data_IF_523639495337
#
_entry.id   IF_523639495337
#
_cell.length_a   1.000
_cell.length_b   1.000
_cell.length_c   1.000
_cell.angle_alpha   90.00
_cell.angle_beta   90.00
_cell.angle_gamma   90.00
#
_symmetry.space_group_name_H-M   'P 1'
#
loop_
_entity.id
_entity.type
_entity.pdbx_description
1 polymer ?
#
# COMPACT_ATOMS: atom_id res chain seq x y z
N UNK A 1 -21.19 -73.67 3.33
CA UNK A 1 -21.19 -72.35 4.37
C UNK A 1 -19.60 -71.35 3.90
N UNK A 2 -18.88 -71.78 3.75
CA UNK A 2 -17.46 -70.84 2.90
C UNK A 2 -17.43 -70.46 2.06
N UNK A 3 -18.34 -70.87 1.16
CA UNK A 3 -18.61 -69.53 0.16
C UNK A 3 -19.22 -67.75 0.38
N UNK A 4 -20.13 -68.23 1.11
CA UNK A 4 -20.83 -66.90 1.66
C UNK A 4 -20.09 -65.72 2.33
N UNK A 5 -18.85 -66.19 3.52
CA UNK A 5 -17.76 -65.60 3.69
C UNK A 5 -16.91 -65.13 2.74
N UNK A 6 -16.63 -65.31 1.64
CA UNK A 6 -15.95 -65.05 0.20
C UNK A 6 -16.69 -63.89 0.37
N UNK A 7 -17.59 -64.06 -0.45
CA UNK A 7 -18.65 -62.50 -1.15
C UNK A 7 -18.10 -61.55 -0.16
N UNK A 8 -18.87 -61.91 1.41
CA UNK A 8 -18.95 -61.27 1.88
C UNK A 8 -17.38 -60.21 2.09
N UNK A 9 -16.47 -60.78 2.17
CA UNK A 9 -15.53 -60.34 2.29
C UNK A 9 -14.65 -59.65 1.25
N UNK A 10 -15.24 -60.03 0.11
CA UNK A 10 -14.86 -59.29 -1.53
C UNK A 10 -15.46 -58.00 -1.33
N UNK A 11 -17.03 -58.00 -1.19
CA UNK A 11 -17.88 -56.69 -0.67
C UNK A 11 -17.39 -55.88 -0.26
N UNK A 12 -16.61 -56.15 1.46
CA UNK A 12 -16.31 -55.25 2.31
C UNK A 12 -14.92 -54.88 2.22
N UNK A 13 -14.09 -55.59 1.26
CA UNK A 13 -12.71 -55.21 1.08
C UNK A 13 -13.15 -54.17 -0.38
N UNK A 14 -13.79 -53.95 -1.34
CA UNK A 14 -13.97 -53.40 -2.57
C UNK A 14 -14.47 -51.96 -2.02
N UNK A 15 -15.75 -52.01 -1.04
CA UNK A 15 -16.73 -50.87 -0.09
C UNK A 15 -15.26 -50.03 0.65
N UNK A 16 -14.49 -50.89 1.36
CA UNK A 16 -13.27 -50.31 1.83
C UNK A 16 -12.43 -49.63 0.96
N UNK A 17 -11.96 -50.68 -0.11
CA UNK A 17 -11.15 -49.44 -1.03
C UNK A 17 -11.81 -48.03 -1.53
N UNK A 18 -13.07 -48.42 -1.64
CA UNK A 18 -13.61 -47.05 -2.31
C UNK A 18 -13.57 -46.15 -1.84
N UNK A 19 -14.20 -46.22 -0.02
CA UNK A 19 -14.08 -45.43 0.67
C UNK A 19 -12.90 -45.07 0.82
N UNK A 20 -12.17 -45.57 1.41
CA UNK A 20 -10.89 -45.25 1.55
C UNK A 20 -9.93 -44.03 0.20
N UNK A 21 -10.17 -44.68 -1.16
CA UNK A 21 -9.97 -43.77 -1.87
C UNK A 21 -10.68 -42.63 -2.06
N UNK A 22 -11.95 -42.66 -1.84
CA UNK A 22 -12.75 -41.11 -1.80
C UNK A 22 -12.16 -40.64 -0.43
N UNK A 23 -11.55 -41.12 0.54
CA UNK A 23 -10.94 -40.25 1.81
C UNK A 23 -9.79 -39.83 0.74
N UNK A 24 -8.55 -40.82 0.56
CA UNK A 24 -7.47 -40.64 0.38
C UNK A 24 -7.16 -39.28 -1.02
N UNK A 25 -8.43 -39.14 -1.80
CA UNK A 25 -8.24 -38.42 -3.18
C UNK A 25 -8.96 -37.06 -2.38
N UNK A 26 -9.40 -37.40 -1.38
CA UNK A 26 -10.28 -35.93 -0.74
C UNK A 26 -9.08 -34.84 0.03
N UNK A 27 -8.01 -35.43 0.39
CA UNK A 27 -6.97 -35.15 0.87
C UNK A 27 -6.15 -33.87 -0.10
N UNK A 28 -6.20 -33.57 -1.00
CA UNK A 28 -5.89 -32.89 -2.36
C UNK A 28 -6.23 -31.86 -1.68
N UNK A 29 -7.33 -31.29 -1.12
CA UNK A 29 -7.69 -29.49 -1.01
C UNK A 29 -9.11 -29.58 -0.25
N UNK A 30 -8.80 -29.31 1.35
CA UNK A 30 -9.00 -28.13 2.36
C UNK A 30 -10.71 -28.78 2.49
N UNK A 31 -11.43 -29.52 1.80
CA UNK A 31 -12.85 -30.16 2.22
C UNK A 31 -12.73 -31.21 3.18
N UNK A 32 -11.85 -32.21 3.13
CA UNK A 32 -11.29 -33.08 4.20
C UNK A 32 -11.51 -33.00 5.17
N UNK A 33 -10.33 -31.89 5.75
CA UNK A 33 -9.94 -31.25 6.77
C UNK A 33 -11.40 -30.74 7.96
N UNK A 34 -11.98 -30.03 6.71
CA UNK A 34 -13.16 -29.12 7.66
C UNK A 34 -14.39 -30.38 8.04
N UNK A 35 -14.14 -31.25 7.15
CA UNK A 35 -15.48 -32.70 7.20
C UNK A 35 -14.72 -33.69 8.45
N UNK A 36 -13.18 -33.38 8.74
CA UNK A 36 -12.24 -34.11 9.95
C UNK A 36 -13.03 -33.62 11.30
N UNK A 37 -12.72 -31.90 11.23
CA UNK A 37 -12.47 -31.45 12.38
C UNK A 37 -14.28 -31.08 12.66
N UNK A 38 -15.07 -30.75 12.05
CA UNK A 38 -16.86 -31.26 11.58
C UNK A 38 -17.15 -31.97 12.33
N UNK A 39 -16.92 -32.99 11.80
CA UNK A 39 -16.92 -34.47 12.37
C UNK A 39 -16.63 -34.54 14.37
N UNK A 40 -15.60 -34.29 14.40
CA UNK A 40 -15.13 -34.24 15.93
C UNK A 40 -16.02 -33.57 16.61
N UNK A 41 -15.83 -32.17 15.96
CA UNK A 41 -16.62 -31.08 17.00
C UNK A 41 -18.18 -31.52 17.06
N UNK A 42 -18.85 -31.54 15.97
CA UNK A 42 -19.96 -32.65 16.40
C UNK A 42 -20.22 -33.68 17.36
N UNK A 43 -19.57 -34.18 17.36
CA UNK A 43 -19.41 -35.49 18.42
C UNK A 43 -19.65 -35.03 19.77
N UNK A 44 -18.56 -33.47 20.28
CA UNK A 44 -18.27 -32.96 21.42
C UNK A 44 -19.33 -32.61 21.59
N UNK A 45 -19.83 -31.34 20.58
CA UNK A 45 -20.64 -30.55 21.34
C UNK A 45 -22.16 -31.02 20.67
N UNK A 46 -22.34 -31.77 20.03
CA UNK A 46 -23.57 -32.13 18.75
C UNK A 46 -24.07 -31.62 17.87
N UNK A 47 -24.62 -32.33 16.92
CA UNK A 47 -25.07 -31.52 15.82
C UNK A 47 -26.12 -30.71 15.74
N UNK A 48 -26.64 -30.34 16.49
CA UNK A 48 -28.09 -29.65 16.73
C UNK A 48 -27.28 -28.28 17.86
N UNK A 49 -26.23 -28.36 17.95
CA UNK A 49 -25.75 -27.24 19.11
C UNK A 49 -24.94 -26.32 18.14
N UNK A 50 -23.74 -27.39 17.24
CA UNK A 50 -23.38 -26.25 15.91
C UNK A 50 -24.37 -25.29 15.59
N UNK A 51 -24.84 -25.50 14.70
CA UNK A 51 -25.94 -24.60 14.13
C UNK A 51 -26.60 -23.61 14.94
N UNK A 52 -26.61 -23.74 16.26
CA UNK A 52 -27.69 -22.81 17.02
C UNK A 52 -26.08 -21.92 17.56
N UNK A 53 -24.87 -22.34 17.47
CA UNK A 53 -24.22 -21.73 17.88
C UNK A 53 -23.87 -20.63 16.66
N UNK A 54 -23.57 -21.41 15.63
CA UNK A 54 -23.10 -20.45 14.59
C UNK A 54 -24.48 -19.24 14.53
N UNK A 55 -25.55 -19.44 14.47
CA UNK A 55 -26.76 -18.64 14.30
C UNK A 55 -26.57 -17.35 14.95
N UNK A 56 -26.03 -17.67 16.73
CA UNK A 56 -26.23 -16.80 17.17
C UNK A 56 -24.89 -15.61 17.11
N UNK A 57 -23.66 -16.61 16.84
CA UNK A 57 -22.51 -15.67 16.20
C UNK A 57 -22.62 -14.62 14.89
N UNK A 58 -23.78 -15.20 13.91
CA UNK A 58 -23.84 -15.06 13.10
C UNK A 58 -24.58 -13.32 13.12
N UNK A 59 -25.52 -13.79 14.25
CA UNK A 59 -26.21 -12.89 14.86
C UNK A 59 -25.67 -11.63 14.54
N UNK A 60 -24.33 -11.75 16.10
CA UNK A 60 -23.98 -10.63 16.53
C UNK A 60 -22.90 -10.03 15.39
N UNK A 61 -22.09 -10.86 14.05
CA UNK A 61 -21.19 -10.51 13.00
C UNK A 61 -22.28 -9.36 12.16
N UNK A 62 -24.03 -9.93 11.86
CA UNK A 62 -24.38 -9.11 11.25
C UNK A 62 -24.79 -7.75 12.03
N UNK A 63 -25.19 -7.58 13.31
CA UNK A 63 -24.80 -6.69 14.16
C UNK A 63 -23.70 -5.85 13.76
N UNK A 64 -22.76 -6.29 13.97
CA UNK A 64 -21.07 -5.91 13.65
C UNK A 64 -21.36 -5.70 12.52
N UNK A 65 -21.45 -5.83 11.54
CA UNK A 65 -21.27 -5.25 10.23
C UNK A 65 -21.85 -3.91 10.09
N UNK A 66 -23.26 -4.07 10.70
CA UNK A 66 -24.61 -2.91 10.07
C UNK A 66 -23.53 -1.81 11.34
N UNK A 67 -23.11 -1.83 12.18
CA UNK A 67 -22.60 -1.18 13.34
C UNK A 67 -20.88 -0.47 12.70
N UNK A 68 -20.35 -1.63 11.47
CA UNK A 68 -18.93 -1.46 10.85
C UNK A 68 -19.69 -0.36 9.89
N UNK A 69 -20.22 -0.56 8.86
CA UNK A 69 -20.89 0.38 8.22
C UNK A 69 -21.00 1.90 8.05
N UNK A 70 -21.71 1.81 9.75
CA UNK A 70 -22.00 3.51 10.29
C UNK A 70 -20.79 3.98 10.74
N UNK A 71 -19.30 3.43 11.28
CA UNK A 71 -17.96 3.52 11.04
C UNK A 71 -17.02 4.19 10.04
N UNK A 72 -17.36 2.86 9.36
CA UNK A 72 -16.55 3.30 7.50
C UNK A 72 -17.33 4.53 6.94
N UNK A 73 -18.90 4.26 6.90
CA UNK A 73 -19.23 6.22 6.74
C UNK A 73 -19.02 7.16 7.52
N UNK A 74 -18.56 7.21 8.79
CA UNK A 74 -18.14 8.63 9.21
C UNK A 74 -17.05 8.43 9.11
N UNK A 75 -15.96 7.25 9.19
CA UNK A 75 -14.51 8.00 8.59
C UNK A 75 -14.68 8.35 6.82
N UNK A 76 -14.79 7.91 5.99
CA UNK A 76 -15.49 8.28 4.58
C UNK A 76 -15.59 10.06 4.37
N UNK A 77 -16.66 10.30 5.35
CA UNK A 77 -16.99 11.92 6.07
C UNK A 77 -15.46 12.30 6.15
N UNK A 78 -15.09 12.03 7.00
CA UNK A 78 -13.62 12.36 7.91
C UNK A 78 -13.16 12.99 6.35
N UNK A 79 -12.83 11.74 5.69
CA UNK A 79 -11.73 12.09 5.29
C UNK A 79 -11.82 12.36 3.99
N UNK A 80 -12.58 12.34 3.40
CA UNK A 80 -13.49 13.71 2.61
C UNK A 80 -13.49 15.24 2.73
N UNK A 81 -13.94 15.45 4.29
CA UNK A 81 -13.27 16.97 4.25
C UNK A 81 -11.58 16.92 4.45
N UNK A 82 -11.29 16.11 5.00
CA UNK A 82 -9.81 16.47 5.38
C UNK A 82 -9.20 16.47 3.50
N UNK A 83 -9.60 15.63 2.51
CA UNK A 83 -8.95 15.79 1.35
C UNK A 83 -9.38 17.15 0.39
N UNK A 84 -10.65 17.44 0.55
CA UNK A 84 -11.19 19.24 0.25
C UNK A 84 -10.28 19.96 1.17
N UNK A 85 -10.27 19.90 2.54
CA UNK A 85 -9.31 21.26 3.25
C UNK A 85 -7.69 21.27 2.44
N UNK A 86 -6.98 19.98 1.94
CA UNK A 86 -5.63 19.86 1.72
C UNK A 86 -5.84 20.85 -0.11
N UNK A 87 -7.07 20.11 -0.89
CA UNK A 87 -7.05 20.79 -2.02
C UNK A 87 -7.07 22.41 -2.22
N UNK A 88 -8.01 22.64 -0.81
CA UNK A 88 -8.38 24.14 -0.81
C UNK A 88 -7.01 25.08 -0.70
N UNK A 89 -6.16 24.48 0.60
CA UNK A 89 -4.93 25.34 1.08
C UNK A 89 -4.07 24.68 -0.31
N UNK A 90 -3.60 23.85 -1.53
CA UNK A 90 -2.95 23.52 -1.63
C UNK A 90 -3.05 24.67 -2.96
N UNK A 91 -4.51 24.78 -3.28
CA UNK A 91 -4.53 26.24 -4.59
C UNK A 91 -4.60 27.16 -3.67
N UNK A 92 -4.28 27.66 -2.96
CA UNK A 92 -4.68 28.94 -2.28
C UNK A 92 -2.44 29.29 -2.11
N UNK A 93 -1.59 27.84 -2.06
CA UNK A 93 -0.21 28.54 -1.96
C UNK A 93 -0.05 28.87 -3.58
N UNK A 94 -0.38 27.52 -4.55
CA UNK A 94 -0.21 27.72 -5.53
C UNK A 94 -0.16 29.10 -6.16
N UNK A 95 -1.39 30.11 -5.65
CA UNK A 95 -1.77 31.28 -6.61
C UNK A 95 -0.99 31.81 -5.74
N UNK A 96 -0.85 32.01 -4.43
CA UNK A 96 1.10 32.78 -3.72
C UNK A 96 1.99 32.68 -4.45
N UNK A 97 2.24 31.59 -5.11
CA UNK A 97 3.38 31.32 -6.15
C UNK A 97 3.54 31.62 -6.97
N UNK A 98 2.23 31.91 -7.92
CA UNK A 98 2.25 33.00 -9.23
C UNK A 98 2.21 33.81 -8.70
N UNK A 99 1.23 34.64 -7.89
CA UNK A 99 1.67 36.31 -7.59
C UNK A 99 3.34 36.58 -7.18
N UNK A 100 3.36 35.53 -6.37
CA UNK A 100 5.12 36.04 -6.23
C UNK A 100 5.80 36.20 -6.98
N UNK A 101 5.67 35.39 -7.91
CA UNK A 101 6.31 35.12 -9.48
C UNK A 101 6.41 36.43 -10.39
N UNK A 102 5.31 37.03 -10.31
CA UNK A 102 4.61 37.97 -11.08
C UNK A 102 5.34 39.32 -10.44
N UNK A 103 5.17 39.63 -9.17
CA UNK A 103 6.01 40.43 -8.61
C UNK A 103 7.31 40.80 -8.38
N UNK A 104 8.35 39.36 -8.70
CA UNK A 104 9.71 39.73 -9.27
C UNK A 104 9.53 40.23 -10.38
N UNK A 105 9.13 39.58 -11.92
CA UNK A 105 9.12 39.94 -13.09
C UNK A 105 8.69 41.74 -13.23
N UNK A 106 8.17 42.15 -12.68
CA UNK A 106 7.41 43.82 -12.92
C UNK A 106 8.80 44.23 -11.43
N UNK A 107 9.57 43.54 -10.79
CA UNK A 107 10.48 44.31 -9.94
C UNK A 107 12.13 44.55 -10.95
N UNK A 108 12.11 43.68 -12.10
CA UNK A 108 13.15 43.42 -12.51
C UNK A 108 13.29 44.97 -13.99
N UNK A 109 12.05 45.19 -14.41
CA UNK A 109 11.67 46.39 -15.70
C UNK A 109 12.28 47.74 -14.98
N UNK A 110 11.74 48.25 -13.72
CA UNK A 110 12.02 49.34 -12.77
C UNK A 110 13.95 49.74 -12.66
N UNK A 111 14.45 48.44 -12.73
CA UNK A 111 15.62 49.09 -11.96
C UNK A 111 16.76 49.11 -14.01
N UNK A 112 16.36 48.93 -14.64
CA UNK A 112 16.77 49.40 -15.79
C UNK A 112 17.20 50.90 -16.13
N UNK A 113 16.31 51.42 -15.84
CA UNK A 113 16.03 52.76 -16.08
C UNK A 113 17.25 53.95 -15.44
N UNK A 114 18.07 53.40 -14.44
CA UNK A 114 18.97 54.02 -13.72
C UNK A 114 20.97 53.86 -13.23
N UNK A 115 20.90 52.97 -14.83
CA UNK A 115 22.58 52.50 -15.28
C UNK A 115 22.37 52.64 -16.81
N UNK A 116 22.14 54.66 -17.69
CA UNK A 116 22.57 54.42 -18.43
C UNK A 116 23.28 56.40 -18.51
N UNK A 117 24.70 56.60 -17.67
CA UNK A 117 25.13 57.31 -17.55
C UNK A 117 26.78 56.61 -17.51
N UNK A 118 27.35 57.34 -18.36
CA UNK A 118 28.86 56.90 -18.39
C UNK A 118 29.22 55.02 -17.93
N UNK A 119 29.83 54.77 -19.03
CA UNK A 119 30.99 54.00 -19.23
C UNK A 119 31.60 54.45 -20.85
N UNK A 120 31.62 55.36 -21.74
CA UNK A 120 32.54 56.16 -22.41
C UNK A 120 33.79 55.87 -21.77
N UNK A 121 34.46 54.96 -21.96
CA UNK A 121 35.56 54.19 -21.42
C UNK A 121 35.91 52.66 -21.09
N UNK A 122 35.42 51.69 -21.63
CA UNK A 122 36.46 50.62 -21.84
C UNK A 122 36.78 50.37 -23.23
N UNK A 123 36.99 51.30 -23.95
CA UNK A 123 37.84 50.52 -25.51
C UNK A 123 39.01 50.20 -25.58
N UNK A 124 39.70 48.79 -25.07
CA UNK A 124 40.56 47.99 -25.07
C UNK A 124 40.88 47.15 -24.00
N UNK A 125 40.68 45.99 -24.53
CA UNK A 125 41.71 45.00 -25.22
C UNK A 125 41.51 43.65 -25.55
N UNK A 126 42.02 42.78 -26.14
CA UNK A 126 41.75 41.33 -27.04
C UNK A 126 40.43 40.77 -27.38
N UNK A 127 40.41 41.54 -28.73
CA UNK A 127 39.93 39.85 -30.01
C UNK A 127 40.90 39.06 -30.17
N UNK A 128 40.17 37.62 -30.56
CA UNK A 128 40.58 36.55 -30.88
C UNK A 128 41.15 35.32 -30.20
N UNK A 129 39.88 34.68 -30.34
CA UNK A 129 40.36 33.38 -31.17
C UNK A 129 39.92 32.31 -30.84
N UNK A 130 39.46 31.18 -31.79
CA UNK A 130 39.05 29.77 -31.71
C UNK A 130 38.42 28.98 -31.03
N UNK A 131 37.31 28.38 -31.54
CA UNK A 131 37.28 27.40 -32.40
C UNK A 131 37.24 26.04 -31.51
N UNK A 132 36.27 25.33 -31.49
CA UNK A 132 36.24 24.13 -32.07
C UNK A 132 34.57 23.87 -32.00
N UNK A 133 33.86 23.70 -33.81
CA UNK A 133 32.96 23.24 -34.12
C UNK A 133 33.00 21.67 -34.29
N UNK A 134 32.12 21.12 -33.81
CA UNK A 134 31.72 19.56 -34.10
C UNK A 134 32.41 18.89 -32.81
N UNK A 135 31.94 18.07 -32.48
CA UNK A 135 30.86 16.28 -33.13
C UNK A 135 30.05 15.74 -32.79
N UNK A 136 29.10 15.54 -32.84
CA UNK A 136 28.08 14.63 -32.87
C UNK A 136 28.88 13.05 -32.43
N UNK A 137 27.91 12.45 -32.09
CA UNK A 137 27.89 11.11 -32.11
C UNK A 137 28.73 10.34 -30.76
N UNK A 138 28.19 9.53 -29.63
CA UNK A 138 26.94 8.30 -29.86
C UNK A 138 26.72 7.68 -29.01
N UNK A 139 25.72 6.52 -28.89
CA UNK A 139 25.83 5.69 -27.83
C UNK A 139 24.69 5.52 -26.54
N UNK A 140 23.41 5.87 -26.90
CA UNK A 140 22.29 4.40 -26.54
C UNK A 140 22.83 3.26 -26.44
N UNK A 141 22.66 2.92 -25.60
CA UNK A 141 22.21 1.51 -24.97
C UNK A 141 23.70 0.86 -24.04
N UNK A 142 23.79 0.79 -22.59
CA UNK A 142 23.42 -0.76 -22.67
C UNK A 142 23.12 -0.77 -20.85
N UNK A 143 21.81 -0.54 -20.72
CA UNK A 143 21.57 -1.32 -19.61
C UNK A 143 22.38 -2.46 -18.99
N UNK A 144 22.69 -2.18 -17.63
CA UNK A 144 22.21 -3.49 -16.25
C UNK A 144 22.63 -3.06 -14.84
N UNK A 145 21.34 -3.17 -14.64
CA UNK A 145 21.61 -3.88 -12.72
C UNK A 145 22.84 -3.91 -11.66
N UNK A 146 22.67 -2.82 -11.00
CA UNK A 146 23.34 -3.49 -9.75
C UNK A 146 23.42 -2.35 -8.25
N UNK A 147 22.61 -2.22 -7.16
CA UNK A 147 23.10 -2.39 -5.86
C UNK A 147 23.58 -0.92 -5.35
N UNK A 148 23.23 0.33 -4.23
CA UNK A 148 23.88 0.36 -3.14
C UNK A 148 22.32 0.88 -2.45
N UNK A 149 21.77 0.28 -1.68
CA UNK A 149 21.02 0.67 -0.47
C UNK A 149 21.90 1.83 0.41
N UNK A 150 21.52 2.83 0.00
CA UNK A 150 21.82 3.39 1.17
C UNK A 150 20.67 4.49 1.62
N UNK A 151 20.20 4.02 3.00
CA UNK A 151 19.16 3.83 4.17
C UNK A 151 20.37 4.07 5.34
N UNK A 152 20.64 5.94 5.27
CA UNK A 152 21.59 5.92 6.21
C UNK A 152 21.09 7.90 6.26
N UNK A 153 19.60 8.10 7.35
CA UNK A 153 19.81 9.19 7.48
C UNK A 153 19.24 8.44 9.16
N UNK A 154 20.43 8.77 9.69
CA UNK A 154 20.88 8.98 11.37
C UNK A 154 19.60 8.91 12.83
N UNK A 155 20.21 8.66 13.70
CA UNK A 155 19.06 8.82 14.95
C UNK A 155 18.84 9.92 15.31
N UNK A 156 17.56 10.77 15.29
CA UNK A 156 17.23 11.60 16.60
C UNK A 156 17.32 11.29 17.73
N UNK A 157 18.22 11.86 18.60
CA UNK A 157 18.65 11.86 20.07
C UNK A 157 17.39 13.32 20.34
N UNK A 158 16.92 12.79 21.00
CA UNK A 158 15.75 14.16 21.60
C UNK A 158 15.97 13.86 23.29
N UNK A 159 17.39 14.94 23.47
CA UNK A 159 17.00 15.43 24.82
C UNK A 159 16.71 16.56 25.59
N UNK A 160 14.99 16.52 26.22
CA UNK A 160 14.07 17.48 26.50
C UNK A 160 13.70 16.99 27.72
N UNK A 161 14.05 16.42 28.61
CA UNK A 161 13.63 16.64 30.19
C UNK A 161 13.14 18.32 30.13
N UNK A 162 11.92 18.56 29.68
CA UNK A 162 11.55 19.60 30.89
C UNK A 162 9.72 19.70 30.81
N UNK A 163 9.77 19.20 32.31
CA UNK A 163 8.54 19.82 32.77
C UNK A 163 7.80 19.08 34.00
N UNK A 164 8.51 19.19 35.21
CA UNK A 164 8.15 18.86 36.41
C UNK A 164 7.24 19.99 36.58
N UNK A 165 6.00 19.94 36.50
CA UNK A 165 4.57 20.82 36.58
C UNK A 165 4.13 20.52 38.10
N UNK A 166 4.46 21.64 38.68
CA UNK A 166 4.21 21.80 40.47
C UNK A 166 2.52 20.94 40.66
N UNK A 167 2.62 20.10 41.55
CA UNK A 167 1.51 19.74 42.50
C UNK A 167 1.38 18.06 43.23
#
# INVERSE_FOLDING_TARGET
MKLHQCFIYSQYFVILITVAFFIFIGESLGWQEIILIGTLALIFFGPKRLPELARKVGKTIADLKRAGQEFRRAWEQEIELEEREREFFKKAFDENLIMAEEKYAVKLEDTIQSQEVDKKLVSRSVGDSNFISDKALDNSAQSSMSSEDNSEIKPDVQPENRKQYWL
#
